data_IF_551759527971
#
_entry.id   IF_551759527971
#
_cell.length_a   1.000
_cell.length_b   1.000
_cell.length_c   1.000
_cell.angle_alpha   90.00
_cell.angle_beta   90.00
_cell.angle_gamma   90.00
#
_symmetry.space_group_name_H-M   'P 1'
#
loop_
_entity.id
_entity.type
_entity.pdbx_description
1 polymer ?
#
# COMPACT_ATOMS: atom_id res chain seq x y z
N UNK A 1 -8.90 -11.28 -59.79
CA UNK A 1 -9.45 -11.35 -58.78
C UNK A 1 -8.69 -12.00 -58.01
N UNK A 2 -7.97 -11.63 -56.67
CA UNK A 2 -7.73 -13.14 -55.73
C UNK A 2 -8.53 -14.03 -55.48
N UNK A 3 -8.23 -15.26 -55.74
CA UNK A 3 -9.43 -16.72 -54.93
C UNK A 3 -9.68 -16.33 -53.17
N UNK A 4 -10.81 -16.08 -53.69
CA UNK A 4 -11.61 -16.22 -52.00
C UNK A 4 -10.92 -17.55 -50.85
N UNK A 5 -9.80 -17.20 -50.00
CA UNK A 5 -9.44 -18.01 -49.34
C UNK A 5 -10.37 -18.23 -47.83
N UNK A 6 -10.90 -19.14 -47.80
CA UNK A 6 -12.11 -19.30 -46.59
C UNK A 6 -11.30 -19.46 -45.25
N UNK A 7 -10.34 -20.46 -45.83
CA UNK A 7 -9.24 -20.91 -43.99
C UNK A 7 -8.40 -19.28 -43.74
N UNK A 8 -8.28 -18.43 -44.74
CA UNK A 8 -7.32 -16.92 -44.62
C UNK A 8 -8.47 -16.02 -43.65
N UNK A 9 -9.79 -15.83 -44.12
CA UNK A 9 -10.75 -15.22 -43.68
C UNK A 9 -10.74 -15.69 -41.89
N UNK A 10 -11.17 -16.92 -42.28
CA UNK A 10 -11.96 -17.15 -40.99
C UNK A 10 -10.74 -16.92 -39.87
N UNK A 11 -9.42 -17.44 -39.96
CA UNK A 11 -7.92 -17.31 -39.23
C UNK A 11 -7.82 -15.54 -38.30
N UNK A 12 -8.32 -14.44 -40.22
CA UNK A 12 -8.80 -13.38 -39.67
C UNK A 12 -9.48 -12.78 -38.45
N UNK A 13 -11.06 -13.41 -38.52
CA UNK A 13 -12.00 -12.87 -37.76
C UNK A 13 -11.55 -13.52 -36.60
N UNK A 14 -10.95 -14.97 -36.02
CA UNK A 14 -11.03 -15.25 -35.08
C UNK A 14 -9.52 -14.34 -34.43
N UNK A 15 -8.54 -14.12 -34.97
CA UNK A 15 -7.42 -12.75 -34.59
C UNK A 15 -8.22 -11.38 -33.60
N UNK A 16 -9.46 -11.24 -34.98
CA UNK A 16 -9.99 -10.42 -34.60
C UNK A 16 -10.50 -10.06 -33.01
N UNK A 17 -11.64 -11.10 -32.76
CA UNK A 17 -12.16 -11.33 -31.95
C UNK A 17 -11.41 -11.22 -30.88
N UNK A 18 -9.94 -12.08 -31.09
CA UNK A 18 -9.03 -12.35 -29.61
C UNK A 18 -8.30 -10.91 -29.13
N UNK A 19 -8.35 -10.27 -30.20
CA UNK A 19 -8.05 -8.74 -29.61
C UNK A 19 -9.09 -7.65 -29.20
N UNK A 20 -10.16 -8.02 -29.74
CA UNK A 20 -11.01 -7.14 -28.81
C UNK A 20 -11.46 -7.36 -27.92
N UNK A 21 -11.80 -8.72 -27.22
CA UNK A 21 -11.77 -9.00 -25.91
C UNK A 21 -10.48 -8.90 -25.15
N UNK A 22 -9.35 -8.88 -25.92
CA UNK A 22 -8.40 -8.55 -24.94
C UNK A 22 -8.17 -6.59 -24.57
N UNK A 23 -8.74 -6.13 -25.33
CA UNK A 23 -9.02 -4.51 -25.24
C UNK A 23 -10.09 -4.45 -24.41
N UNK A 24 -11.37 -4.72 -24.31
CA UNK A 24 -12.28 -4.51 -23.33
C UNK A 24 -12.13 -5.58 -22.06
N UNK A 25 -11.43 -6.49 -21.76
CA UNK A 25 -10.45 -6.88 -20.30
C UNK A 25 -9.79 -5.76 -20.24
N UNK A 26 -8.73 -4.77 -21.00
CA UNK A 26 -7.80 -4.13 -20.07
C UNK A 26 -8.42 -2.66 -20.17
N UNK A 27 -9.61 -1.89 -20.78
CA UNK A 27 -10.49 -1.29 -20.66
C UNK A 27 -11.20 -1.28 -19.16
N UNK A 28 -11.52 -2.55 -18.79
CA UNK A 28 -12.36 -2.94 -17.38
C UNK A 28 -11.47 -2.93 -16.33
N UNK A 29 -9.94 -3.38 -16.68
CA UNK A 29 -9.08 -3.33 -15.77
C UNK A 29 -8.61 -1.89 -15.08
N UNK A 30 -8.83 -1.13 -15.98
CA UNK A 30 -8.18 0.39 -16.08
C UNK A 30 -9.42 0.88 -15.46
N UNK A 31 -10.79 0.71 -15.65
CA UNK A 31 -11.70 1.73 -14.64
C UNK A 31 -11.94 0.81 -13.37
N UNK A 32 -11.92 -0.37 -13.46
CA UNK A 32 -11.43 -0.55 -11.45
C UNK A 32 -10.50 -0.11 -11.07
N UNK A 33 -9.16 0.40 -11.91
CA UNK A 33 -8.29 0.96 -10.54
C UNK A 33 -8.27 2.49 -10.95
N UNK A 34 -9.07 2.90 -11.69
CA UNK A 34 -9.72 4.65 -11.71
C UNK A 34 -11.20 4.49 -10.11
N UNK A 35 -11.90 3.52 -10.13
CA UNK A 35 -12.46 3.30 -9.00
C UNK A 35 -12.04 2.84 -7.51
N UNK A 36 -10.97 2.42 -7.74
CA UNK A 36 -10.10 1.88 -6.49
C UNK A 36 -10.78 0.78 -6.24
N UNK A 37 -10.58 -0.15 -6.85
CA UNK A 37 -12.43 -1.29 -7.29
C UNK A 37 -10.94 -2.33 -6.93
N UNK A 38 -11.89 -3.63 -5.97
CA UNK A 38 -10.63 -4.63 -5.85
C UNK A 38 -10.78 -5.54 -7.57
N UNK A 39 -9.33 -5.44 -7.88
CA UNK A 39 -8.85 -6.57 -9.09
C UNK A 39 -9.27 -7.97 -8.96
N UNK A 40 -10.00 -8.74 -9.88
CA UNK A 40 -10.00 -10.04 -9.60
C UNK A 40 -11.10 -11.07 -10.40
N UNK A 41 -10.63 -12.24 -10.96
CA UNK A 41 -11.48 -12.59 -12.44
C UNK A 41 -13.10 -12.44 -12.15
N UNK A 42 -13.81 -12.43 -11.00
CA UNK A 42 -15.20 -11.77 -10.93
C UNK A 42 -15.27 -10.69 -11.14
N UNK A 43 -14.83 -9.15 -10.58
CA UNK A 43 -14.92 -7.80 -11.07
C UNK A 43 -14.54 -7.60 -12.02
N UNK A 44 -13.30 -8.06 -12.96
CA UNK A 44 -13.02 -8.13 -13.62
C UNK A 44 -13.61 -8.72 -15.51
N UNK A 45 -14.47 -9.57 -15.22
CA UNK A 45 -15.96 -10.56 -15.79
C UNK A 45 -16.76 -10.00 -15.83
N UNK A 46 -17.46 -8.99 -14.63
CA UNK A 46 -18.58 -8.46 -14.36
C UNK A 46 -18.62 -7.01 -14.97
N UNK A 47 -16.98 -6.62 -14.86
CA UNK A 47 -16.78 -4.80 -15.66
C UNK A 47 -17.12 -5.32 -16.89
N UNK A 48 -16.01 -6.12 -17.56
CA UNK A 48 -15.71 -6.29 -19.03
C UNK A 48 -16.56 -6.91 -20.15
N UNK A 49 -17.46 -7.57 -18.99
CA UNK A 49 -18.70 -8.58 -19.62
C UNK A 49 -17.87 -9.99 -19.96
N UNK A 50 -17.07 -10.24 -20.03
CA UNK A 50 -16.67 -11.93 -20.21
C UNK A 50 -16.33 -12.32 -19.29
N UNK A 51 -16.62 -13.95 -19.87
CA UNK A 51 -16.68 -14.75 -19.14
C UNK A 51 -15.56 -15.45 -18.29
N UNK A 52 -15.66 -15.88 -17.31
CA UNK A 52 -14.32 -16.41 -15.90
C UNK A 52 -13.77 -17.59 -16.89
N UNK A 53 -14.03 -17.97 -17.57
CA UNK A 53 -13.35 -19.11 -18.30
C UNK A 53 -13.06 -18.96 -19.83
N UNK A 54 -13.11 -17.92 -20.55
CA UNK A 54 -12.38 -16.90 -21.05
C UNK A 54 -11.34 -15.69 -20.33
N UNK A 55 -11.47 -15.69 -19.66
CA UNK A 55 -10.47 -15.11 -18.69
C UNK A 55 -9.34 -16.21 -18.22
N UNK A 56 -9.53 -17.37 -17.37
CA UNK A 56 -9.06 -17.99 -17.43
C UNK A 56 -8.23 -19.11 -18.45
N UNK A 57 -9.03 -19.45 -19.72
CA UNK A 57 -8.17 -19.94 -20.68
C UNK A 57 -7.18 -18.71 -21.37
N UNK A 58 -7.36 -17.45 -21.40
CA UNK A 58 -6.45 -16.51 -22.15
C UNK A 58 -5.10 -16.45 -20.89
N UNK A 59 -3.89 -17.35 -20.90
CA UNK A 59 -2.75 -16.86 -19.95
C UNK A 59 -2.17 -15.98 -19.97
N UNK A 60 -2.31 -14.73 -21.09
CA UNK A 60 -1.80 -13.82 -20.91
C UNK A 60 -2.99 -12.68 -19.93
N UNK A 61 -4.21 -12.60 -19.97
CA UNK A 61 -5.16 -11.99 -19.12
C UNK A 61 -4.80 -12.69 -18.03
N UNK A 62 -5.12 -13.79 -17.91
CA UNK A 62 -4.82 -14.63 -16.86
C UNK A 62 -3.80 -13.71 -15.60
N UNK A 63 -2.42 -13.96 -15.92
CA UNK A 63 -1.05 -13.20 -15.88
C UNK A 63 -0.90 -11.95 -15.20
N UNK A 64 -2.36 -11.46 -15.80
CA UNK A 64 -1.82 -9.35 -15.34
C UNK A 64 -2.90 -9.49 -14.65
N UNK A 65 -4.18 -10.07 -14.62
CA UNK A 65 -5.13 -10.06 -13.28
C UNK A 65 -4.71 -10.27 -12.13
N UNK A 66 -3.49 -11.68 -12.01
CA UNK A 66 -3.14 -12.10 -10.99
C UNK A 66 -1.76 -10.81 -10.44
N UNK A 67 -1.07 -10.57 -11.48
CA UNK A 67 0.20 -9.61 -11.31
C UNK A 67 -0.49 -8.24 -9.90
N UNK A 68 -1.51 -7.63 -11.00
CA UNK A 68 -2.42 -6.40 -10.01
C UNK A 68 -3.07 -6.87 -9.05
N UNK A 69 -3.47 -7.88 -9.39
CA UNK A 69 -4.48 -8.94 -7.81
C UNK A 69 -3.66 -8.92 -6.77
N UNK A 70 -1.92 -8.92 -6.73
CA UNK A 70 -0.84 -8.94 -5.70
C UNK A 70 -0.43 -7.86 -5.52
N UNK A 71 -0.02 -7.27 -6.56
CA UNK A 71 0.25 -5.80 -6.14
C UNK A 71 -0.85 -4.62 -5.57
N UNK A 72 -2.48 -5.14 -5.89
CA UNK A 72 -3.37 -4.31 -4.58
C UNK A 72 -3.39 -4.97 -3.26
N UNK A 73 -2.85 -6.16 -3.01
CA UNK A 73 -2.53 -6.77 -2.02
C UNK A 73 -0.91 -6.26 -1.27
N UNK A 74 -0.32 -6.37 -1.75
CA UNK A 74 0.81 -5.52 -0.80
C UNK A 74 1.40 -4.05 -0.94
N UNK A 75 0.07 -3.48 -1.89
CA UNK A 75 0.41 -2.16 -1.64
C UNK A 75 0.03 -1.99 -0.09
N UNK A 76 0.66 -1.36 1.15
CA UNK A 76 0.21 -1.27 1.90
C UNK A 76 -0.86 0.10 2.16
N UNK A 77 -1.98 -0.81 3.07
CA UNK A 77 -2.87 0.28 2.97
C UNK A 77 -2.70 1.17 3.57
N UNK A 78 -3.81 2.04 2.98
CA UNK A 78 -3.56 3.47 3.75
C UNK A 78 -3.76 3.55 5.14
N UNK A 79 -4.62 2.70 5.52
CA UNK A 79 -4.77 2.14 7.44
C UNK A 79 -3.24 2.02 7.80
N UNK A 80 -2.65 1.53 7.15
CA UNK A 80 -0.50 0.69 7.53
C UNK A 80 0.21 2.06 7.39
N UNK A 81 0.10 2.74 6.36
CA UNK A 81 0.88 4.05 5.99
C UNK A 81 0.08 4.71 7.58
N UNK A 82 -0.88 5.52 7.33
CA UNK A 82 -1.07 6.12 8.36
C UNK A 82 -0.80 5.62 9.74
N UNK A 83 -1.07 4.06 10.17
CA UNK A 83 -0.37 3.58 11.27
C UNK A 83 1.61 3.78 11.73
N UNK A 84 1.87 3.54 10.70
CA UNK A 84 3.56 3.65 10.80
C UNK A 84 3.58 5.77 10.77
N UNK A 85 3.04 6.30 10.15
CA UNK A 85 3.28 7.48 10.43
C UNK A 85 2.90 7.88 11.88
N UNK A 86 1.97 7.55 12.30
CA UNK A 86 1.29 7.72 14.07
C UNK A 86 2.21 6.95 14.63
N UNK A 87 3.16 5.86 14.68
CA UNK A 87 3.87 4.85 15.63
C UNK A 87 5.17 5.90 15.61
N UNK A 88 5.97 6.19 14.26
CA UNK A 88 7.34 7.29 14.39
C UNK A 88 6.56 8.44 15.00
N UNK A 89 5.34 9.16 15.04
CA UNK A 89 4.93 10.04 15.49
C UNK A 89 5.54 9.94 17.26
N UNK A 90 4.99 9.01 17.64
CA UNK A 90 4.61 8.44 19.08
C UNK A 90 6.24 8.63 19.57
N UNK A 91 7.11 7.73 18.93
CA UNK A 91 8.40 7.78 19.02
C UNK A 91 9.31 9.05 19.21
N UNK A 92 9.14 9.58 18.68
CA UNK A 92 10.45 10.96 18.55
C UNK A 92 9.33 11.57 19.83
N UNK A 93 8.17 11.65 20.18
CA UNK A 93 7.43 12.34 21.48
C UNK A 93 8.05 11.34 22.87
N UNK A 94 7.89 10.24 22.64
CA UNK A 94 8.68 9.06 23.80
C UNK A 94 9.98 9.65 23.82
N UNK A 95 10.99 9.74 22.95
CA UNK A 95 12.61 10.41 23.30
C UNK A 95 12.64 11.71 24.11
N UNK A 96 11.26 12.21 23.31
CA UNK A 96 12.16 14.35 23.74
C UNK A 96 11.13 14.23 25.21
N UNK A 97 10.16 13.35 25.61
CA UNK A 97 10.10 13.45 27.30
C UNK A 97 10.74 12.32 28.07
N UNK A 98 11.30 11.23 27.46
CA UNK A 98 12.89 10.66 27.87
C UNK A 98 14.03 11.66 28.22
N UNK A 99 14.02 12.40 26.91
CA UNK A 99 14.95 13.86 27.23
C UNK A 99 14.79 14.33 28.44
N UNK A 100 13.98 14.85 28.73
CA UNK A 100 13.15 15.84 29.80
C UNK A 100 13.16 15.69 31.18
N UNK A 101 12.66 14.11 31.33
CA UNK A 101 13.04 13.49 32.62
C UNK A 101 14.52 13.59 33.04
N UNK A 102 15.53 13.07 32.18
CA UNK A 102 16.57 12.90 32.21
C UNK A 102 17.31 14.00 32.85
N UNK A 103 16.88 15.37 32.01
CA UNK A 103 17.27 17.08 32.78
C UNK A 103 17.12 17.21 34.00
N UNK A 104 15.50 17.15 34.43
CA UNK A 104 14.60 17.30 35.62
C UNK A 104 15.33 16.34 36.49
N UNK A 105 15.77 15.11 36.42
CA UNK A 105 16.02 14.04 37.37
C UNK A 105 17.67 14.51 37.90
N UNK A 106 18.25 15.43 36.74
CA UNK A 106 19.63 15.50 37.05
C UNK A 106 19.57 17.28 37.72
N UNK A 107 18.90 18.13 37.34
CA UNK A 107 18.70 19.46 37.81
C UNK A 107 17.91 19.12 39.52
N UNK A 108 17.38 18.12 39.67
CA UNK A 108 16.92 17.93 41.33
C UNK A 108 17.91 17.37 41.87
N UNK A 109 18.69 16.46 41.41
CA UNK A 109 19.99 16.04 42.53
C UNK A 109 20.62 17.14 42.00
N UNK A 110 21.09 17.93 41.62
CA UNK A 110 22.01 19.21 41.93
C UNK A 110 21.49 20.36 42.89
N UNK A 111 20.07 20.46 42.90
CA UNK A 111 19.64 21.19 43.84
C UNK A 111 19.05 20.44 45.16
N UNK A 112 19.01 19.52 45.17
CA UNK A 112 19.21 18.52 46.67
C UNK A 112 20.74 18.64 47.09
N UNK A 113 22.04 18.21 45.99
CA UNK A 113 23.08 18.88 46.66
C UNK A 113 23.46 20.08 47.07
N UNK A 114 23.22 21.69 46.86
CA UNK A 114 23.16 22.12 46.76
C UNK A 114 22.03 22.97 48.29
N UNK A 115 20.88 22.27 48.63
CA UNK A 115 20.13 21.84 49.90
C UNK A 115 21.69 22.10 50.97
N UNK A 116 22.16 20.73 51.01
CA UNK A 116 22.71 20.20 52.00
C UNK A 116 24.31 21.04 52.14
N UNK A 117 24.59 21.63 51.16
CA UNK A 117 25.98 22.20 51.13
C UNK A 117 25.42 23.44 52.02
N UNK A 118 24.19 24.11 51.57
CA UNK A 118 23.56 24.92 52.41
C UNK A 118 23.65 25.10 54.07
N UNK A 119 22.54 23.80 54.12
CA UNK A 119 22.48 23.73 55.11
C UNK A 119 23.97 23.26 56.36
N UNK A 120 24.40 22.65 55.89
CA UNK A 120 26.11 22.62 56.46
C UNK A 120 26.49 23.83 56.57
N UNK A 121 26.26 25.05 55.91
CA UNK A 121 27.48 25.99 56.22
C UNK A 121 26.51 27.06 57.18
N UNK A 122 25.45 26.60 57.00
CA UNK A 122 24.31 27.80 58.59
C UNK A 122 24.97 26.68 59.44
N UNK A 123 24.61 25.63 60.13
CA UNK A 123 25.11 24.75 61.52
C UNK A 123 26.36 25.01 61.63
N UNK A 124 27.70 25.00 61.04
CA UNK A 124 28.89 25.89 60.98
C UNK A 124 29.25 27.17 61.81
N UNK A 125 28.01 28.18 61.40
CA UNK A 125 28.08 29.74 61.99
C UNK A 125 27.21 29.56 63.04
N UNK A 126 26.76 28.54 63.64
CA UNK A 126 26.54 28.29 64.87
C UNK A 126 26.74 28.13 65.99
#
# INVERSE_FOLDING_TARGET
MEPYNRVTQLKRIHAQRKAATCQKVVAAIQRLIQANARINFQSVSNESGISKATLYNNLEIRNQIESLRDQQTQAPTSKQVQRELNDTNKDAIIETLKRKITKLENENKELKKQVKVAYAQIYEKL
#
